data_IF_442559944268
#
_entry.id   IF_442559944268
#
_cell.length_a   1.000
_cell.length_b   1.000
_cell.length_c   1.000
_cell.angle_alpha   90.00
_cell.angle_beta   90.00
_cell.angle_gamma   90.00
#
_symmetry.space_group_name_H-M   'P 1'
#
loop_
_entity.id
_entity.type
_entity.pdbx_description
1 polymer ?
#
# COMPACT_ATOMS: atom_id res chain seq x y z
N UNK A 1 5.25 10.75 6.10
CA UNK A 1 4.15 9.62 6.53
C UNK A 1 5.04 8.20 6.77
N UNK A 2 4.54 7.61 8.18
CA UNK A 2 5.35 6.23 8.36
C UNK A 2 4.51 5.21 7.84
N UNK A 3 4.80 4.13 6.80
CA UNK A 3 4.03 3.27 6.43
C UNK A 3 4.28 1.85 7.59
N UNK A 4 3.00 1.78 7.46
CA UNK A 4 2.93 0.64 8.71
C UNK A 4 2.54 -0.64 7.77
N UNK A 5 2.46 -2.31 8.45
CA UNK A 5 1.98 -3.09 8.37
C UNK A 5 0.67 -3.35 8.58
N UNK A 6 -0.61 -3.68 8.09
CA UNK A 6 -1.78 -3.45 8.58
C UNK A 6 -2.67 -2.02 7.73
N UNK A 7 -1.97 -1.12 7.16
CA UNK A 7 -2.54 -0.13 6.50
C UNK A 7 -3.03 -0.33 5.45
N UNK A 8 -4.01 -0.15 4.61
CA UNK A 8 -3.98 0.07 3.45
C UNK A 8 -3.83 0.87 2.28
N UNK A 9 -3.39 0.06 1.27
CA UNK A 9 -2.70 0.71 -0.08
C UNK A 9 -3.01 0.26 -1.24
N UNK A 10 -3.05 1.00 -2.31
CA UNK A 10 -3.28 0.42 -3.75
C UNK A 10 -1.84 -0.13 -4.07
N UNK A 11 -1.82 -0.73 -5.20
CA UNK A 11 -0.80 -1.30 -5.77
C UNK A 11 -0.86 -0.54 -7.69
N UNK A 12 -0.26 0.20 -8.11
CA UNK A 12 -0.13 0.67 -9.49
C UNK A 12 -0.46 -0.25 -10.69
N UNK A 13 -1.27 -0.44 -11.74
CA UNK A 13 -1.77 -1.04 -12.61
C UNK A 13 0.01 -1.44 -12.91
N UNK A 14 0.63 -0.86 -13.94
CA UNK A 14 2.30 -0.92 -14.00
C UNK A 14 2.91 -1.82 -13.42
N UNK A 15 2.63 -2.38 -11.89
CA UNK A 15 2.98 -3.00 -11.02
C UNK A 15 2.45 -4.42 -10.65
N UNK A 16 1.17 -4.12 -11.11
CA UNK A 16 0.47 -5.75 -11.01
C UNK A 16 0.10 -6.18 -12.77
N UNK A 17 0.24 -5.30 -13.40
CA UNK A 17 0.14 -5.95 -15.00
C UNK A 17 -1.39 -5.79 -15.09
N UNK A 18 -2.00 -5.54 -14.04
CA UNK A 18 -4.03 -5.28 -14.26
C UNK A 18 -4.33 -4.47 -15.17
N UNK A 19 -5.65 -4.12 -15.31
CA UNK A 19 -6.18 -2.79 -15.69
C UNK A 19 -6.05 -1.75 -14.89
N UNK A 20 -6.33 -2.28 -13.64
CA UNK A 20 -7.30 -1.40 -12.53
C UNK A 20 -6.29 -1.27 -11.10
N UNK A 21 -6.28 -0.28 -10.52
CA UNK A 21 -5.74 -0.22 -8.69
C UNK A 21 -5.83 -1.59 -8.12
N UNK A 22 -4.86 -2.05 -7.59
CA UNK A 22 -5.07 -2.81 -7.03
C UNK A 22 -5.38 -3.08 -5.00
N UNK A 23 -6.47 -3.17 -4.45
CA UNK A 23 -6.29 -2.33 -3.17
C UNK A 23 -6.05 -4.24 -2.39
N UNK A 24 -5.11 -3.31 -1.40
CA UNK A 24 -4.75 -4.80 -0.26
C UNK A 24 -4.69 -4.01 0.80
N UNK A 25 -3.81 -4.80 2.05
CA UNK A 25 -3.12 -4.38 3.37
C UNK A 25 -1.72 -4.72 3.24
N UNK A 26 -0.70 -3.90 3.62
CA UNK A 26 0.44 -3.95 3.89
C UNK A 26 1.08 -4.82 4.65
N UNK A 27 1.57 -6.03 3.94
CA UNK A 27 2.23 -7.07 4.92
C UNK A 27 3.92 -7.27 4.75
N UNK A 28 4.08 -6.35 4.42
CA UNK A 28 5.83 -5.83 4.69
C UNK A 28 6.23 -4.83 3.95
N UNK A 29 7.11 -4.29 5.02
CA UNK A 29 8.06 -2.92 4.79
C UNK A 29 9.40 -2.71 4.77
N UNK A 30 10.46 -3.24 3.68
CA UNK A 30 11.11 -3.26 3.35
C UNK A 30 12.54 -2.06 3.32
N UNK A 31 13.66 -1.81 3.93
CA UNK A 31 14.35 -0.75 3.73
C UNK A 31 15.30 -1.63 2.91
N UNK A 32 15.20 -1.50 1.36
CA UNK A 32 16.32 -2.47 0.46
C UNK A 32 17.31 -1.36 0.05
N UNK A 33 18.50 -1.80 0.10
CA UNK A 33 19.94 -0.62 -0.44
C UNK A 33 20.31 -0.56 -1.32
N UNK A 34 19.47 -0.98 -2.51
CA UNK A 34 19.29 -0.44 -4.00
C UNK A 34 18.17 0.89 -4.37
N UNK A 35 16.84 -0.04 -3.60
CA UNK A 35 16.03 -0.03 -4.13
C UNK A 35 15.03 1.20 -3.30
N UNK A 36 15.70 1.42 -1.89
CA UNK A 36 14.78 1.86 -1.23
C UNK A 36 13.86 1.71 -0.33
N UNK A 37 12.83 1.93 -0.41
CA UNK A 37 11.70 1.46 0.33
C UNK A 37 10.56 0.66 -0.36
N UNK A 38 10.49 -0.89 0.08
CA UNK A 38 10.45 -2.04 -1.26
C UNK A 38 8.97 -1.86 -0.08
N UNK A 39 7.29 -2.22 -0.62
CA UNK A 39 6.44 -2.21 0.33
C UNK A 39 5.97 -3.50 -0.31
N UNK A 40 4.91 -4.58 0.50
CA UNK A 40 4.12 -5.37 -0.36
C UNK A 40 2.83 -4.90 0.03
N UNK A 41 1.81 -5.82 -0.03
CA UNK A 41 0.24 -5.76 0.25
C UNK A 41 -0.26 -7.08 -0.30
N UNK A 42 -0.81 -7.68 0.34
CA UNK A 42 -2.23 -8.16 -0.09
C UNK A 42 -3.55 -8.32 0.10
N UNK A 43 -3.95 -8.51 -1.29
CA UNK A 43 -5.40 -8.09 -1.50
C UNK A 43 -6.13 -9.28 -1.52
N UNK A 44 -7.61 -9.08 -1.55
CA UNK A 44 -8.83 -10.12 -0.61
C UNK A 44 -8.60 -11.33 -1.54
N UNK A 45 -8.19 -11.52 -2.38
CA UNK A 45 -7.97 -13.15 -3.10
C UNK A 45 -6.85 -13.38 -2.59
N UNK A 46 -5.72 -12.78 -1.93
CA UNK A 46 -4.53 -13.43 -1.34
C UNK A 46 -3.97 -13.87 -2.38
N UNK A 47 -3.62 -12.53 -3.48
CA UNK A 47 -2.65 -12.47 -4.04
C UNK A 47 -1.69 -11.13 -3.36
N UNK A 48 -0.32 -11.52 -3.92
CA UNK A 48 0.90 -10.61 -3.09
C UNK A 48 1.39 -10.35 -4.52
N UNK A 49 1.54 -8.48 -4.00
CA UNK A 49 2.03 -7.56 -4.82
C UNK A 49 3.27 -7.06 -4.42
N UNK A 50 4.31 -6.79 -4.90
CA UNK A 50 5.75 -5.95 -4.11
C UNK A 50 6.49 -5.05 -4.87
N UNK A 51 6.74 -3.96 -4.32
CA UNK A 51 7.53 -3.15 -5.56
C UNK A 51 8.18 -2.03 -4.79
N UNK A 52 8.75 -1.31 -4.85
CA UNK A 52 9.20 0.43 -4.65
C UNK A 52 7.73 1.11 -4.34
N UNK A 53 8.17 1.76 -3.38
CA UNK A 53 7.07 2.73 -2.61
C UNK A 53 6.30 3.65 -3.79
N UNK A 54 6.85 4.21 -4.72
CA UNK A 54 6.46 4.69 -5.81
C UNK A 54 4.93 4.00 -6.66
N UNK A 55 4.82 2.54 -6.60
CA UNK A 55 3.98 2.21 -7.10
C UNK A 55 2.57 1.69 -6.61
N UNK A 56 2.63 2.36 -5.16
CA UNK A 56 1.45 2.58 -4.08
C UNK A 56 1.14 3.79 -3.43
N UNK A 57 -0.19 3.82 -3.81
CA UNK A 57 -1.05 4.62 -2.94
C UNK A 57 -1.67 4.22 -1.37
N UNK A 58 -1.12 4.70 -0.78
CA UNK A 58 -1.72 4.51 0.75
C UNK A 58 -2.27 5.83 1.46
N UNK A 59 -3.34 5.30 1.34
CA UNK A 59 -4.75 5.90 2.66
C UNK A 59 -4.63 6.11 3.80
N UNK A 60 -4.61 7.83 4.10
CA UNK A 60 -4.25 8.52 5.07
C UNK A 60 -5.60 8.19 6.24
N UNK A 61 -5.44 8.02 7.24
CA UNK A 61 -6.09 7.76 8.11
C UNK A 61 -6.51 9.47 8.72
N UNK A 62 -7.16 10.07 7.58
CA UNK A 62 -7.60 11.69 8.86
C UNK A 62 -9.12 11.15 9.79
N UNK A 63 -7.83 11.47 10.67
CA UNK A 63 -9.00 11.36 12.46
C UNK A 63 -9.89 12.71 11.76
N UNK A 64 -11.19 11.93 11.23
CA UNK A 64 -12.30 12.90 10.82
C UNK A 64 -13.08 12.93 12.50
N UNK A 65 -11.77 13.52 13.44
CA UNK A 65 -13.51 13.98 14.40
C UNK A 65 -14.25 14.93 13.89
N UNK A 66 -15.23 14.42 13.01
CA UNK A 66 -16.17 15.03 12.92
C UNK A 66 -16.93 14.83 14.07
N UNK A 67 -16.55 15.29 15.11
CA UNK A 67 -17.88 15.38 16.46
C UNK A 67 -18.77 16.12 15.46
N UNK A 68 -20.17 15.42 15.76
CA UNK A 68 -21.41 16.17 15.29
C UNK A 68 -21.71 16.85 16.99
N UNK A 69 -21.80 18.08 16.30
CA UNK A 69 -22.09 19.28 17.44
C UNK A 69 -23.08 20.38 16.66
#
# INVERSE_FOLDING_TARGET
>A
MKIKKGQKAKADPKLTGLSDWVEGTVIDVENNPFKGLVIAIKDQMGRIFFGEEKYFQFFSKNNSNACLQ
#
